data_IF_011629340965
#
_entry.id   IF_011629340965
#
_cell.length_a   1.000
_cell.length_b   1.000
_cell.length_c   1.000
_cell.angle_alpha   90.00
_cell.angle_beta   90.00
_cell.angle_gamma   90.00
#
_symmetry.space_group_name_H-M   'P 1'
#
loop_
_entity.id
_entity.type
_entity.pdbx_description
1 polymer ?
2 non-polymer ?
3 water ?
#
# COMPACT_ATOMS: atom_id res chain seq x y z
N UNK A 1 -8.08 -34.17 -3.92
CA UNK A 1 -8.12 -34.54 -2.50
C UNK A 1 -7.82 -33.37 -1.59
N UNK A 2 -8.14 -33.50 -0.32
CA UNK A 2 -7.90 -32.43 0.66
C UNK A 2 -6.56 -32.63 1.35
N UNK A 3 -5.97 -31.53 1.80
CA UNK A 3 -4.65 -31.52 2.42
C UNK A 3 -4.75 -30.74 3.72
N UNK A 4 -4.92 -31.45 4.83
CA UNK A 4 -5.02 -30.82 6.14
C UNK A 4 -3.91 -31.32 7.05
N UNK A 5 -3.45 -30.45 7.93
CA UNK A 5 -2.49 -30.82 8.98
C UNK A 5 -3.05 -30.63 10.38
N UNK A 6 -4.22 -30.03 10.54
CA UNK A 6 -4.72 -29.72 11.87
C UNK A 6 -5.50 -30.91 12.41
N UNK A 7 -5.08 -31.40 13.58
CA UNK A 7 -5.80 -32.44 14.29
C UNK A 7 -5.27 -32.46 15.71
N UNK A 8 -5.98 -33.17 16.58
CA UNK A 8 -5.66 -33.20 18.00
C UNK A 8 -4.60 -34.25 18.29
N UNK A 9 -3.35 -33.90 17.98
CA UNK A 9 -2.22 -34.77 18.26
C UNK A 9 -1.60 -34.53 19.63
N UNK A 10 -1.91 -33.41 20.26
CA UNK A 10 -1.18 -32.98 21.44
C UNK A 10 -1.78 -33.58 22.71
N UNK A 11 -0.92 -33.83 23.69
CA UNK A 11 -1.36 -34.26 25.01
C UNK A 11 -0.40 -33.69 26.04
N UNK A 12 -0.88 -33.60 27.29
CA UNK A 12 -0.11 -33.02 28.37
C UNK A 12 -0.03 -34.04 29.48
N UNK A 13 1.19 -34.51 29.77
CA UNK A 13 1.37 -35.59 30.75
C UNK A 13 1.19 -35.11 32.19
N UNK A 14 1.60 -33.89 32.51
CA UNK A 14 1.61 -33.40 33.87
C UNK A 14 0.64 -32.26 34.09
N UNK A 15 0.83 -31.56 35.21
CA UNK A 15 0.01 -30.41 35.56
C UNK A 15 0.52 -29.16 34.86
N UNK A 16 -0.37 -28.19 34.69
CA UNK A 16 0.09 -26.92 34.16
C UNK A 16 0.67 -26.05 35.27
N UNK A 17 1.52 -25.12 34.85
CA UNK A 17 2.08 -24.08 35.71
C UNK A 17 1.30 -22.80 35.47
N UNK A 18 0.87 -22.16 36.55
CA UNK A 18 0.03 -20.97 36.47
C UNK A 18 0.88 -19.73 36.60
N UNK A 19 0.63 -18.77 35.72
CA UNK A 19 1.34 -17.51 35.69
C UNK A 19 0.31 -16.38 35.61
N UNK A 20 0.67 -15.24 36.15
CA UNK A 20 -0.21 -14.08 36.12
C UNK A 20 0.27 -13.12 35.06
N UNK A 21 -0.66 -12.66 34.20
CA UNK A 21 -0.31 -11.64 33.24
C UNK A 21 0.26 -10.42 33.95
N UNK A 22 1.23 -9.79 33.30
CA UNK A 22 1.77 -8.54 33.80
C UNK A 22 0.75 -7.41 33.66
N UNK A 23 0.95 -6.35 34.45
CA UNK A 23 -0.11 -5.40 34.74
C UNK A 23 -0.63 -4.72 33.47
N UNK A 24 0.27 -4.27 32.61
CA UNK A 24 -0.16 -3.56 31.39
C UNK A 24 -0.91 -4.50 30.45
N UNK A 25 -0.48 -5.76 30.36
CA UNK A 25 -1.21 -6.72 29.53
C UNK A 25 -2.61 -6.95 30.07
N UNK A 26 -2.73 -7.09 31.39
CA UNK A 26 -4.05 -7.24 32.01
C UNK A 26 -4.94 -6.02 31.72
N UNK A 27 -4.36 -4.82 31.75
CA UNK A 27 -5.13 -3.62 31.48
C UNK A 27 -5.62 -3.59 30.03
N UNK A 28 -4.78 -4.02 29.09
CA UNK A 28 -5.21 -4.08 27.70
C UNK A 28 -6.26 -5.16 27.49
N UNK A 29 -6.14 -6.29 28.20
CA UNK A 29 -7.19 -7.30 28.17
C UNK A 29 -8.50 -6.76 28.73
N UNK A 30 -8.44 -5.88 29.73
CA UNK A 30 -9.67 -5.27 30.25
C UNK A 30 -10.31 -4.38 29.20
N UNK A 31 -9.52 -3.62 28.46
CA UNK A 31 -10.06 -2.79 27.38
C UNK A 31 -10.77 -3.67 26.35
N UNK A 32 -10.16 -4.79 26.00
CA UNK A 32 -10.74 -5.69 25.00
C UNK A 32 -12.09 -6.22 25.46
N UNK A 33 -12.16 -6.68 26.72
CA UNK A 33 -13.40 -7.27 27.22
C UNK A 33 -14.53 -6.26 27.23
N UNK A 34 -14.24 -5.00 27.54
CA UNK A 34 -15.28 -3.98 27.62
C UNK A 34 -15.55 -3.28 26.30
N UNK A 35 -14.63 -3.39 25.33
CA UNK A 35 -14.76 -2.68 24.07
C UNK A 35 -15.96 -3.19 23.29
N UNK A 36 -16.78 -2.25 22.80
CA UNK A 36 -17.80 -2.56 21.82
C UNK A 36 -17.33 -2.29 20.40
N UNK A 37 -16.23 -1.56 20.23
CA UNK A 37 -15.59 -1.39 18.93
C UNK A 37 -15.30 -2.76 18.34
N UNK A 38 -15.93 -3.07 17.23
CA UNK A 38 -16.06 -4.45 16.79
C UNK A 38 -15.86 -4.60 15.28
N UNK A 39 -14.69 -4.18 14.77
CA UNK A 39 -14.26 -4.71 13.46
C UNK A 39 -13.59 -6.05 13.78
N UNK A 40 -14.44 -7.00 14.17
CA UNK A 40 -13.96 -8.23 14.81
C UNK A 40 -13.21 -9.12 13.85
N UNK A 41 -13.51 -9.06 12.55
CA UNK A 41 -12.95 -10.02 11.61
C UNK A 41 -11.44 -9.85 11.45
N UNK A 42 -10.87 -8.77 11.98
CA UNK A 42 -9.45 -8.45 11.78
C UNK A 42 -8.52 -9.48 12.39
N UNK A 43 -8.96 -10.24 13.40
CA UNK A 43 -8.03 -11.19 14.02
C UNK A 43 -7.46 -12.16 13.01
N UNK A 44 -8.22 -12.49 11.96
CA UNK A 44 -7.76 -13.51 11.03
C UNK A 44 -6.55 -13.01 10.24
N UNK A 45 -6.61 -11.76 9.74
CA UNK A 45 -5.49 -11.26 8.95
C UNK A 45 -4.23 -11.05 9.80
N UNK A 46 -4.39 -10.76 11.10
CA UNK A 46 -3.23 -10.59 11.97
C UNK A 46 -2.59 -11.94 12.28
N UNK A 47 -3.41 -12.96 12.54
CA UNK A 47 -2.85 -14.29 12.76
C UNK A 47 -2.17 -14.83 11.52
N UNK A 48 -2.77 -14.62 10.34
CA UNK A 48 -2.12 -15.08 9.11
C UNK A 48 -0.81 -14.34 8.90
N UNK A 49 -0.79 -13.04 9.20
CA UNK A 49 0.44 -12.27 9.04
C UNK A 49 1.54 -12.77 9.95
N UNK A 50 1.20 -13.09 11.20
CA UNK A 50 2.21 -13.62 12.13
C UNK A 50 2.70 -15.00 11.69
N UNK A 51 1.79 -15.85 11.21
CA UNK A 51 2.19 -17.15 10.67
C UNK A 51 3.18 -16.98 9.51
N UNK A 52 2.88 -16.04 8.60
CA UNK A 52 3.77 -15.78 7.49
C UNK A 52 5.14 -15.34 7.97
N UNK A 53 5.17 -14.46 8.99
CA UNK A 53 6.45 -14.00 9.54
C UNK A 53 7.23 -15.16 10.15
N UNK A 54 6.53 -16.07 10.82
CA UNK A 54 7.20 -17.21 11.45
C UNK A 54 7.76 -18.16 10.40
N UNK A 55 7.03 -18.32 9.29
CA UNK A 55 7.52 -19.15 8.18
C UNK A 55 8.74 -18.53 7.50
N UNK A 56 8.69 -17.21 7.26
CA UNK A 56 9.83 -16.56 6.63
C UNK A 56 11.07 -16.65 7.51
N UNK A 57 10.90 -16.48 8.82
CA UNK A 57 12.06 -16.56 9.70
C UNK A 57 12.68 -17.94 9.63
N UNK A 58 11.85 -19.00 9.62
CA UNK A 58 12.37 -20.35 9.45
C UNK A 58 13.04 -20.52 8.10
N UNK A 59 12.35 -20.15 7.02
CA UNK A 59 12.89 -20.37 5.68
C UNK A 59 14.25 -19.68 5.52
N UNK A 60 14.37 -18.43 5.98
CA UNK A 60 15.64 -17.73 5.83
C UNK A 60 16.76 -18.42 6.60
N UNK A 61 16.47 -18.91 7.81
CA UNK A 61 17.53 -19.52 8.59
C UNK A 61 17.99 -20.84 7.97
N UNK A 62 17.05 -21.66 7.51
CA UNK A 62 17.43 -22.92 6.87
C UNK A 62 18.21 -22.68 5.59
N UNK A 63 17.82 -21.67 4.80
CA UNK A 63 18.58 -21.34 3.60
C UNK A 63 19.96 -20.82 3.96
N UNK A 64 20.10 -20.12 5.09
CA UNK A 64 21.42 -19.70 5.54
C UNK A 64 22.32 -20.87 5.90
N UNK A 65 21.74 -22.01 6.29
CA UNK A 65 22.49 -23.24 6.42
C UNK A 65 22.40 -24.01 5.11
N UNK A 66 22.85 -25.25 5.09
CA UNK A 66 22.69 -26.03 3.88
C UNK A 66 21.46 -26.89 3.96
N UNK A 67 20.51 -26.49 4.81
CA UNK A 67 19.47 -27.40 5.27
C UNK A 67 18.30 -27.47 4.30
N UNK A 68 17.80 -28.68 4.09
CA UNK A 68 16.63 -28.89 3.26
C UNK A 68 15.41 -28.17 3.84
N UNK A 69 14.50 -27.81 2.97
CA UNK A 69 13.34 -27.07 3.40
C UNK A 69 12.18 -28.01 3.64
N UNK A 70 11.52 -27.89 4.78
CA UNK A 70 10.33 -28.69 5.06
C UNK A 70 9.11 -28.07 4.37
N UNK A 71 7.96 -28.68 4.61
CA UNK A 71 6.72 -28.09 4.12
C UNK A 71 6.42 -26.84 4.92
N UNK A 72 6.23 -25.71 4.22
CA UNK A 72 6.03 -24.41 4.84
C UNK A 72 4.65 -23.92 4.41
N UNK A 73 3.67 -24.01 5.33
CA UNK A 73 2.27 -23.82 4.99
C UNK A 73 1.55 -23.18 6.15
N UNK A 74 0.46 -22.48 5.82
CA UNK A 74 -0.47 -21.95 6.82
C UNK A 74 -1.81 -22.65 6.62
N UNK A 75 -2.38 -23.15 7.72
CA UNK A 75 -3.67 -23.82 7.66
C UNK A 75 -4.66 -23.16 8.60
N UNK A 76 -5.90 -23.03 8.13
CA UNK A 76 -7.04 -22.64 8.95
C UNK A 76 -8.02 -23.80 8.99
N UNK A 77 -8.64 -24.01 10.15
CA UNK A 77 -9.70 -25.01 10.26
C UNK A 77 -10.85 -24.40 11.04
N UNK A 78 -12.06 -24.53 10.53
CA UNK A 78 -13.25 -24.17 11.29
C UNK A 78 -13.94 -25.42 11.81
N UNK A 79 -14.61 -25.29 12.95
CA UNK A 79 -15.38 -26.39 13.52
C UNK A 79 -16.66 -25.79 14.09
N UNK A 80 -17.76 -25.94 13.34
CA UNK A 80 -19.04 -25.39 13.77
C UNK A 80 -19.54 -26.09 15.02
N UNK A 81 -19.45 -27.42 15.06
CA UNK A 81 -20.03 -28.16 16.18
C UNK A 81 -19.26 -27.97 17.47
N UNK A 82 -18.03 -27.46 17.42
CA UNK A 82 -17.29 -27.11 18.62
C UNK A 82 -17.06 -25.61 18.78
N UNK A 83 -17.50 -24.79 17.82
CA UNK A 83 -17.37 -23.35 17.94
C UNK A 83 -15.94 -22.86 17.99
N UNK A 84 -15.05 -23.44 17.19
CA UNK A 84 -13.66 -23.02 17.14
C UNK A 84 -13.25 -22.60 15.73
N UNK A 85 -12.23 -21.75 15.71
CA UNK A 85 -11.42 -21.51 14.52
C UNK A 85 -9.97 -21.72 14.95
N UNK A 86 -9.20 -22.41 14.10
CA UNK A 86 -7.83 -22.79 14.41
C UNK A 86 -6.93 -22.32 13.28
N UNK A 87 -5.76 -21.77 13.63
CA UNK A 87 -4.72 -21.51 12.65
C UNK A 87 -3.47 -22.27 13.06
N UNK A 88 -2.79 -22.86 12.09
CA UNK A 88 -1.55 -23.57 12.39
C UNK A 88 -0.59 -23.31 11.25
N UNK A 89 0.66 -23.02 11.59
CA UNK A 89 1.69 -22.94 10.55
C UNK A 89 2.87 -23.77 10.97
N UNK A 90 3.69 -24.11 9.97
CA UNK A 90 4.87 -24.94 10.17
C UNK A 90 6.16 -24.13 10.21
N UNK A 91 6.11 -22.91 10.76
CA UNK A 91 7.25 -22.02 10.85
C UNK A 91 8.11 -22.23 12.08
N UNK A 92 8.81 -21.15 12.47
CA UNK A 92 9.91 -21.27 13.42
C UNK A 92 9.43 -21.56 14.83
N UNK A 93 8.16 -21.31 15.14
CA UNK A 93 7.63 -21.64 16.44
C UNK A 93 8.20 -20.72 17.52
N UNK A 94 7.85 -21.08 18.76
CA UNK A 94 8.24 -20.30 19.93
C UNK A 94 8.81 -21.22 20.99
N UNK A 95 9.85 -20.74 21.67
CA UNK A 95 10.37 -21.41 22.85
C UNK A 95 9.46 -21.14 24.05
N UNK A 96 9.67 -21.91 25.12
CA UNK A 96 8.91 -21.65 26.33
C UNK A 96 9.16 -20.23 26.82
N UNK A 97 10.41 -19.78 26.75
CA UNK A 97 10.75 -18.42 27.17
C UNK A 97 9.90 -17.39 26.44
N UNK A 98 9.73 -17.54 25.13
CA UNK A 98 8.95 -16.56 24.38
C UNK A 98 7.47 -16.64 24.76
N UNK A 99 6.94 -17.85 24.95
CA UNK A 99 5.56 -17.99 25.39
C UNK A 99 5.33 -17.28 26.72
N UNK A 100 6.35 -17.22 27.57
CA UNK A 100 6.22 -16.55 28.86
C UNK A 100 6.61 -15.07 28.79
N UNK A 101 7.59 -14.71 27.95
CA UNK A 101 8.13 -13.35 27.96
C UNK A 101 7.38 -12.42 27.01
N UNK A 102 7.30 -12.79 25.73
CA UNK A 102 6.70 -11.94 24.69
C UNK A 102 5.33 -11.40 25.09
N UNK A 131 4.01 -7.90 17.48
CA UNK A 131 3.44 -9.03 16.77
C UNK A 131 2.75 -9.99 17.72
N UNK A 132 3.53 -10.56 18.65
CA UNK A 132 2.91 -11.29 19.75
C UNK A 132 1.90 -10.42 20.47
N UNK A 133 2.03 -9.10 20.39
CA UNK A 133 0.99 -8.22 20.89
C UNK A 133 -0.24 -8.17 20.00
N UNK A 134 -0.04 -7.96 18.69
CA UNK A 134 -1.18 -7.76 17.81
C UNK A 134 -2.00 -9.03 17.68
N UNK A 135 -1.36 -10.18 17.45
CA UNK A 135 -2.09 -11.42 17.38
C UNK A 135 -2.87 -11.72 18.65
N UNK A 136 -2.40 -11.20 19.78
CA UNK A 136 -2.92 -11.55 21.09
C UNK A 136 -4.23 -10.82 21.38
N UNK A 137 -4.24 -9.50 21.27
CA UNK A 137 -5.42 -8.76 21.66
C UNK A 137 -6.59 -8.99 20.70
N UNK A 138 -6.32 -9.18 19.41
CA UNK A 138 -7.43 -9.42 18.51
C UNK A 138 -7.98 -10.83 18.64
N UNK A 139 -7.15 -11.80 19.03
CA UNK A 139 -7.68 -13.12 19.37
C UNK A 139 -8.65 -13.02 20.54
N UNK A 140 -8.28 -12.29 21.58
CA UNK A 140 -9.21 -12.19 22.72
C UNK A 140 -10.39 -11.30 22.43
N UNK A 141 -10.38 -10.54 21.32
CA UNK A 141 -11.58 -9.84 20.90
C UNK A 141 -12.70 -10.82 20.59
N UNK A 142 -12.37 -12.00 20.09
CA UNK A 142 -13.37 -12.94 19.60
C UNK A 142 -13.46 -14.21 20.41
N UNK A 143 -12.62 -14.38 21.44
CA UNK A 143 -12.44 -15.67 22.09
C UNK A 143 -12.95 -15.67 23.52
N UNK A 144 -13.61 -16.76 23.91
CA UNK A 144 -13.80 -17.03 25.33
C UNK A 144 -12.51 -17.53 25.96
N UNK A 145 -11.76 -18.34 25.20
CA UNK A 145 -10.47 -18.80 25.65
C UNK A 145 -9.64 -19.17 24.43
N UNK A 146 -8.33 -19.16 24.63
CA UNK A 146 -7.35 -19.41 23.59
C UNK A 146 -6.46 -20.56 24.06
N UNK A 147 -6.23 -21.50 23.16
CA UNK A 147 -5.48 -22.72 23.44
C UNK A 147 -4.38 -22.81 22.40
N UNK A 148 -3.12 -22.76 22.83
CA UNK A 148 -2.00 -22.65 21.92
C UNK A 148 -1.07 -23.82 22.13
N UNK A 149 -0.53 -24.36 21.04
CA UNK A 149 0.58 -25.30 21.10
C UNK A 149 1.69 -24.78 20.23
N UNK A 150 2.90 -24.77 20.75
CA UNK A 150 4.03 -24.29 19.96
C UNK A 150 5.26 -25.13 20.26
N UNK A 151 6.07 -25.30 19.22
CA UNK A 151 7.34 -26.02 19.33
C UNK A 151 8.36 -25.33 18.46
N UNK A 152 9.45 -24.87 19.05
CA UNK A 152 10.48 -24.18 18.29
C UNK A 152 11.11 -25.14 17.28
N UNK A 153 11.50 -24.58 16.12
CA UNK A 153 12.19 -25.39 15.12
C UNK A 153 13.64 -25.72 15.50
N UNK A 154 14.18 -25.11 16.56
CA UNK A 154 15.54 -25.42 16.96
C UNK A 154 15.63 -26.88 17.37
N UNK A 155 16.69 -27.59 16.99
CA UNK A 155 16.79 -29.02 17.32
C UNK A 155 16.72 -29.25 18.82
N UNK A 156 16.05 -30.33 19.20
CA UNK A 156 15.90 -30.67 20.60
C UNK A 156 14.87 -29.88 21.36
N UNK A 157 14.07 -29.06 20.67
CA UNK A 157 13.07 -28.24 21.33
C UNK A 157 11.87 -29.07 21.77
N UNK A 158 11.31 -28.73 22.92
CA UNK A 158 10.11 -29.39 23.41
C UNK A 158 8.87 -28.60 23.01
N UNK A 159 7.74 -29.30 23.03
CA UNK A 159 6.46 -28.66 22.76
C UNK A 159 5.82 -28.14 24.04
N UNK A 160 5.03 -27.09 23.90
CA UNK A 160 4.38 -26.49 25.04
C UNK A 160 2.93 -26.18 24.70
N UNK A 161 2.09 -26.32 25.71
CA UNK A 161 0.70 -25.83 25.70
C UNK A 161 0.62 -24.52 26.47
N UNK A 162 -0.05 -23.53 25.88
CA UNK A 162 -0.32 -22.25 26.53
C UNK A 162 -1.84 -22.08 26.55
N UNK A 163 -2.40 -21.77 27.71
CA UNK A 163 -3.85 -21.59 27.86
C UNK A 163 -4.17 -20.28 28.56
N UNK A 164 -5.18 -19.57 28.07
CA UNK A 164 -5.70 -18.42 28.80
C UNK A 164 -7.17 -18.22 28.46
N UNK A 165 -7.95 -17.81 29.46
CA UNK A 165 -9.32 -17.39 29.24
C UNK A 165 -9.47 -15.88 29.22
N UNK A 166 -8.36 -15.15 29.15
CA UNK A 166 -8.40 -13.71 29.10
C UNK A 166 -8.41 -13.04 30.46
N UNK A 167 -8.50 -13.81 31.54
CA UNK A 167 -8.37 -13.28 32.88
C UNK A 167 -6.92 -12.90 33.12
N UNK A 168 -6.56 -12.67 34.38
CA UNK A 168 -5.19 -12.31 34.66
C UNK A 168 -4.22 -13.47 34.74
N UNK A 169 -4.63 -14.67 34.39
CA UNK A 169 -3.78 -15.86 34.50
C UNK A 169 -3.64 -16.49 33.13
N UNK A 170 -2.48 -17.08 32.89
CA UNK A 170 -2.31 -18.05 31.83
C UNK A 170 -1.61 -19.28 32.38
N UNK A 171 -1.70 -20.38 31.63
CA UNK A 171 -1.13 -21.64 32.03
C UNK A 171 -0.16 -22.12 30.96
N UNK A 172 0.93 -22.75 31.39
CA UNK A 172 1.86 -23.35 30.46
C UNK A 172 2.23 -24.75 30.96
N UNK A 173 2.36 -25.69 30.03
CA UNK A 173 2.76 -27.05 30.37
C UNK A 173 3.48 -27.64 29.17
N UNK A 174 4.44 -28.50 29.43
CA UNK A 174 5.08 -29.21 28.33
C UNK A 174 4.09 -30.19 27.72
N UNK A 175 4.07 -30.25 26.38
CA UNK A 175 3.12 -31.07 25.67
C UNK A 175 3.84 -31.99 24.72
N UNK A 176 3.37 -33.22 24.60
CA UNK A 176 3.86 -34.14 23.60
C UNK A 176 3.02 -34.02 22.34
N UNK A 177 3.57 -34.52 21.23
CA UNK A 177 2.83 -34.51 19.98
C UNK A 177 2.63 -33.14 19.36
N UNK A 178 3.42 -32.14 19.74
CA UNK A 178 3.34 -30.83 19.10
C UNK A 178 4.19 -30.83 17.85
N UNK A 179 3.61 -30.39 16.75
CA UNK A 179 4.36 -30.24 15.52
C UNK A 179 5.17 -28.94 15.56
N UNK A 180 6.36 -28.99 14.97
CA UNK A 180 7.17 -27.78 14.89
C UNK A 180 6.35 -26.64 14.26
N UNK A 181 6.39 -25.47 14.91
CA UNK A 181 5.57 -24.35 14.52
C UNK A 181 4.61 -23.96 15.64
N UNK A 182 3.46 -23.43 15.25
CA UNK A 182 2.51 -22.88 16.22
C UNK A 182 1.10 -23.18 15.77
N UNK A 183 0.26 -23.65 16.70
CA UNK A 183 -1.17 -23.82 16.46
C UNK A 183 -1.95 -22.98 17.47
N UNK A 184 -2.91 -22.20 17.00
CA UNK A 184 -3.73 -21.39 17.88
C UNK A 184 -5.17 -21.82 17.69
N UNK A 185 -5.80 -22.32 18.76
CA UNK A 185 -7.20 -22.70 18.75
C UNK A 185 -7.99 -21.62 19.47
N UNK A 186 -8.89 -20.96 18.75
CA UNK A 186 -9.72 -19.93 19.35
C UNK A 186 -11.08 -20.54 19.62
N UNK A 187 -11.45 -20.60 20.90
CA UNK A 187 -12.80 -21.00 21.29
C UNK A 187 -13.64 -19.74 21.29
N UNK A 188 -14.49 -19.59 20.28
CA UNK A 188 -15.14 -18.33 19.97
C UNK A 188 -16.22 -17.96 20.98
N UNK A 189 -16.35 -16.66 21.23
CA UNK A 189 -17.47 -16.15 22.02
C UNK A 189 -18.81 -16.49 21.36
N UNK A 190 -19.86 -16.47 22.17
CA UNK A 190 -21.19 -16.83 21.67
C UNK A 190 -21.69 -15.88 20.58
N UNK A 191 -21.18 -14.64 20.55
CA UNK A 191 -21.57 -13.68 19.52
C UNK A 191 -20.56 -13.60 18.38
N UNK A 192 -19.56 -14.49 18.36
CA UNK A 192 -18.57 -14.56 17.29
C UNK A 192 -18.57 -15.93 16.61
N UNK A 193 -19.65 -16.69 16.73
CA UNK A 193 -19.69 -18.02 16.15
C UNK A 193 -19.64 -18.00 14.63
N UNK A 194 -19.86 -16.84 14.00
CA UNK A 194 -19.76 -16.75 12.55
C UNK A 194 -18.37 -17.16 12.06
N UNK A 195 -17.35 -17.01 12.89
CA UNK A 195 -16.01 -17.35 12.46
C UNK A 195 -15.72 -18.84 12.59
N UNK A 196 -16.72 -19.65 12.95
CA UNK A 196 -16.64 -21.10 12.82
C UNK A 196 -17.38 -21.60 11.58
N UNK A 197 -17.85 -20.69 10.72
CA UNK A 197 -18.42 -21.07 9.43
C UNK A 197 -17.35 -20.95 8.35
N UNK A 198 -17.19 -22.01 7.57
CA UNK A 198 -16.15 -22.01 6.55
C UNK A 198 -16.35 -20.89 5.53
N UNK A 199 -17.59 -20.67 5.09
CA UNK A 199 -17.82 -19.67 4.06
C UNK A 199 -17.47 -18.27 4.56
N UNK A 200 -17.78 -17.98 5.83
CA UNK A 200 -17.46 -16.66 6.38
C UNK A 200 -15.95 -16.45 6.43
N UNK A 201 -15.22 -17.45 6.92
CA UNK A 201 -13.76 -17.33 7.02
C UNK A 201 -13.15 -17.21 5.63
N UNK A 202 -13.67 -17.98 4.67
CA UNK A 202 -13.17 -17.89 3.29
C UNK A 202 -13.24 -16.47 2.78
N UNK A 203 -14.36 -15.79 3.03
CA UNK A 203 -14.52 -14.44 2.52
C UNK A 203 -13.60 -13.46 3.22
N UNK A 204 -13.37 -13.67 4.52
CA UNK A 204 -12.47 -12.80 5.26
C UNK A 204 -11.05 -12.96 4.73
N UNK A 205 -10.64 -14.20 4.49
CA UNK A 205 -9.30 -14.47 3.98
C UNK A 205 -9.10 -13.79 2.63
N UNK A 206 -10.08 -13.96 1.73
CA UNK A 206 -9.96 -13.40 0.38
C UNK A 206 -9.94 -11.88 0.40
N UNK A 207 -10.64 -11.28 1.37
CA UNK A 207 -10.71 -9.82 1.43
C UNK A 207 -9.38 -9.21 1.85
N UNK A 208 -8.77 -9.73 2.94
CA UNK A 208 -7.62 -9.06 3.53
C UNK A 208 -6.30 -9.75 3.32
N UNK A 209 -6.31 -11.06 3.07
CA UNK A 209 -5.10 -11.87 3.16
C UNK A 209 -4.79 -12.57 1.85
N UNK A 210 -5.34 -12.06 0.75
CA UNK A 210 -5.24 -12.69 -0.56
C UNK A 210 -3.81 -12.79 -1.07
N UNK A 211 -2.90 -11.97 -0.55
CA UNK A 211 -1.54 -11.89 -1.08
C UNK A 211 -0.49 -12.49 -0.15
N UNK A 212 -0.93 -13.30 0.82
CA UNK A 212 0.03 -13.94 1.72
C UNK A 212 0.97 -14.83 0.89
N UNK A 213 2.24 -14.85 1.27
CA UNK A 213 3.29 -15.38 0.41
C UNK A 213 3.65 -16.83 0.70
N UNK A 214 2.98 -17.49 1.64
CA UNK A 214 3.13 -18.92 1.82
C UNK A 214 1.81 -19.60 1.52
N UNK A 215 1.83 -20.86 1.08
CA UNK A 215 0.59 -21.58 0.78
C UNK A 215 -0.39 -21.55 1.96
N UNK A 216 -1.65 -21.22 1.66
CA UNK A 216 -2.69 -21.10 2.67
C UNK A 216 -3.84 -22.04 2.33
N UNK A 217 -4.25 -22.84 3.32
CA UNK A 217 -5.32 -23.81 3.19
C UNK A 217 -6.40 -23.54 4.21
N UNK A 218 -7.65 -23.66 3.80
CA UNK A 218 -8.79 -23.57 4.70
C UNK A 218 -9.55 -24.90 4.65
N UNK A 219 -9.62 -25.58 5.78
CA UNK A 219 -10.31 -26.87 5.87
C UNK A 219 -9.78 -27.86 4.84
N UNK A 220 -8.47 -27.81 4.60
CA UNK A 220 -7.81 -28.70 3.66
C UNK A 220 -7.86 -28.28 2.22
N UNK A 221 -8.46 -27.13 1.89
CA UNK A 221 -8.56 -26.67 0.50
C UNK A 221 -7.63 -25.50 0.28
N UNK A 222 -6.83 -25.58 -0.78
CA UNK A 222 -5.89 -24.50 -1.07
C UNK A 222 -6.64 -23.24 -1.45
N UNK A 223 -6.32 -22.14 -0.76
CA UNK A 223 -6.95 -20.87 -1.05
C UNK A 223 -6.31 -20.25 -2.28
N UNK A 224 -7.12 -19.63 -3.13
CA UNK A 224 -6.61 -18.94 -4.31
C UNK A 224 -6.01 -17.62 -3.87
N UNK A 225 -4.69 -17.56 -3.85
CA UNK A 225 -3.98 -16.37 -3.42
C UNK A 225 -3.11 -15.85 -4.57
N UNK A 226 -2.71 -14.59 -4.48
CA UNK A 226 -2.03 -13.92 -5.59
C UNK A 226 -0.62 -13.52 -5.18
N UNK A 227 0.18 -13.12 -6.19
CA UNK A 227 1.57 -12.75 -5.98
C UNK A 227 1.67 -11.24 -5.74
N UNK A 228 2.28 -10.85 -4.61
CA UNK A 228 2.43 -9.45 -4.23
C UNK A 228 3.66 -8.88 -4.92
N UNK A 229 3.52 -8.55 -6.21
CA UNK A 229 4.68 -8.15 -7.00
C UNK A 229 5.27 -6.82 -6.56
N UNK A 230 4.53 -6.00 -5.82
CA UNK A 230 5.10 -4.75 -5.32
C UNK A 230 6.22 -4.97 -4.32
N UNK A 231 6.34 -6.16 -3.74
CA UNK A 231 7.43 -6.45 -2.82
C UNK A 231 8.70 -6.90 -3.53
N UNK A 232 8.65 -7.19 -4.81
CA UNK A 232 9.86 -7.61 -5.49
C UNK A 232 10.75 -6.42 -5.79
N UNK A 233 12.03 -6.69 -5.99
CA UNK A 233 12.93 -5.64 -6.45
C UNK A 233 12.43 -5.18 -7.82
N UNK A 234 12.34 -3.87 -8.06
CA UNK A 234 11.70 -3.43 -9.31
C UNK A 234 12.34 -3.99 -10.57
N UNK A 235 13.66 -4.22 -10.55
CA UNK A 235 14.32 -4.74 -11.74
C UNK A 235 13.90 -6.17 -12.07
N UNK A 236 13.21 -6.86 -11.16
CA UNK A 236 12.85 -8.25 -11.38
C UNK A 236 11.44 -8.42 -11.92
N UNK A 237 10.62 -7.37 -11.94
CA UNK A 237 9.25 -7.45 -12.40
C UNK A 237 9.21 -7.16 -13.90
N UNK A 238 8.71 -8.12 -14.67
CA UNK A 238 8.62 -7.98 -16.12
C UNK A 238 7.35 -7.24 -16.53
N UNK A 239 7.37 -6.75 -17.77
CA UNK A 239 6.23 -5.99 -18.28
C UNK A 239 4.95 -6.83 -18.26
N UNK A 240 5.05 -8.12 -18.59
CA UNK A 240 3.85 -8.95 -18.58
C UNK A 240 3.28 -9.11 -17.18
N UNK A 241 4.14 -9.10 -16.16
CA UNK A 241 3.65 -9.19 -14.80
C UNK A 241 2.96 -7.89 -14.38
N UNK A 242 3.52 -6.75 -14.77
CA UNK A 242 2.85 -5.46 -14.51
C UNK A 242 1.51 -5.38 -15.23
N UNK A 243 1.47 -5.85 -16.48
CA UNK A 243 0.23 -5.77 -17.24
C UNK A 243 -0.87 -6.60 -16.58
N UNK A 244 -0.52 -7.80 -16.10
CA UNK A 244 -1.50 -8.63 -15.40
C UNK A 244 -1.93 -7.99 -14.08
N UNK A 245 -0.99 -7.44 -13.31
CA UNK A 245 -1.35 -6.83 -12.03
C UNK A 245 -2.15 -5.55 -12.24
N UNK A 246 -1.72 -4.71 -13.19
CA UNK A 246 -2.49 -3.52 -13.54
C UNK A 246 -3.93 -3.87 -13.87
N UNK A 247 -4.13 -4.84 -14.77
CA UNK A 247 -5.50 -5.17 -15.12
C UNK A 247 -6.28 -5.66 -13.92
N UNK A 248 -5.60 -6.32 -12.97
CA UNK A 248 -6.26 -6.81 -11.78
C UNK A 248 -6.66 -5.66 -10.85
N UNK A 249 -5.72 -4.79 -10.51
CA UNK A 249 -6.01 -3.76 -9.50
C UNK A 249 -6.85 -2.63 -10.04
N UNK A 250 -6.81 -2.38 -11.34
CA UNK A 250 -7.63 -1.36 -11.97
C UNK A 250 -8.92 -1.92 -12.55
N UNK A 251 -9.09 -3.25 -12.50
CA UNK A 251 -10.21 -3.93 -13.17
C UNK A 251 -10.36 -3.42 -14.59
N UNK A 252 -9.24 -3.39 -15.31
CA UNK A 252 -9.15 -2.83 -16.65
C UNK A 252 -8.78 -3.92 -17.66
N UNK A 253 -8.88 -3.56 -18.94
CA UNK A 253 -8.50 -4.47 -20.02
C UNK A 253 -7.43 -3.91 -20.93
N UNK A 254 -7.04 -2.65 -20.77
CA UNK A 254 -5.93 -2.11 -21.54
C UNK A 254 -4.63 -2.43 -20.82
N UNK A 255 -3.54 -1.82 -21.25
CA UNK A 255 -2.25 -1.90 -20.60
C UNK A 255 -1.91 -0.56 -19.96
N UNK A 256 -0.97 -0.52 -19.03
CA UNK A 256 -0.58 0.78 -18.47
C UNK A 256 0.39 1.49 -19.41
N UNK A 257 0.16 2.78 -19.60
CA UNK A 257 1.08 3.56 -20.42
C UNK A 257 2.34 3.92 -19.65
N UNK A 258 2.24 4.02 -18.32
CA UNK A 258 3.36 4.29 -17.44
C UNK A 258 3.27 3.37 -16.24
N UNK A 259 4.43 2.97 -15.74
CA UNK A 259 4.57 2.14 -14.54
C UNK A 259 5.67 2.74 -13.67
N UNK A 260 5.35 3.06 -12.42
CA UNK A 260 6.34 3.48 -11.43
C UNK A 260 6.32 2.48 -10.29
N UNK A 261 7.41 1.74 -10.12
CA UNK A 261 7.56 0.81 -9.01
C UNK A 261 8.50 1.48 -8.02
N UNK A 262 7.93 1.99 -6.92
CA UNK A 262 8.64 2.85 -5.98
C UNK A 262 8.85 2.09 -4.68
N UNK A 263 10.12 1.85 -4.35
CA UNK A 263 10.51 1.15 -3.15
C UNK A 263 11.46 2.06 -2.40
N UNK A 264 11.15 2.35 -1.15
CA UNK A 264 12.04 3.15 -0.32
C UNK A 264 11.93 2.66 1.11
N UNK A 265 13.00 2.87 1.87
CA UNK A 265 12.96 2.53 3.28
C UNK A 265 13.18 3.73 4.18
N UNK A 266 13.34 4.93 3.63
CA UNK A 266 13.42 6.14 4.42
C UNK A 266 12.87 7.32 3.63
N UNK A 267 12.17 8.26 4.32
CA UNK A 267 11.92 8.31 5.76
C UNK A 267 10.87 7.30 6.21
N UNK A 268 10.19 6.70 5.24
CA UNK A 268 9.12 5.75 5.48
C UNK A 268 9.39 4.46 4.71
N UNK A 269 8.87 3.36 5.24
CA UNK A 269 8.81 2.12 4.48
C UNK A 269 7.71 2.24 3.43
N UNK A 270 8.08 2.10 2.15
CA UNK A 270 7.12 2.14 1.05
C UNK A 270 7.49 1.07 0.04
N UNK A 271 6.52 0.23 -0.32
CA UNK A 271 6.61 -0.67 -1.47
C UNK A 271 5.36 -0.40 -2.28
N UNK A 272 5.52 0.18 -3.47
CA UNK A 272 4.36 0.67 -4.19
C UNK A 272 4.52 0.49 -5.69
N UNK A 273 3.41 0.30 -6.40
CA UNK A 273 3.38 0.36 -7.85
C UNK A 273 2.27 1.29 -8.28
N UNK A 274 2.59 2.21 -9.18
CA UNK A 274 1.62 3.18 -9.71
C UNK A 274 1.57 3.02 -11.22
N UNK A 275 0.36 2.99 -11.76
CA UNK A 275 0.11 2.88 -13.20
C UNK A 275 -0.71 4.07 -13.66
N UNK A 276 -0.46 4.56 -14.87
CA UNK A 276 -1.44 5.42 -15.53
C UNK A 276 -1.96 4.70 -16.77
N UNK A 277 -3.26 4.65 -16.96
CA UNK A 277 -3.84 3.86 -18.04
C UNK A 277 -3.44 4.36 -19.42
N UNK A 278 -3.38 3.41 -20.36
CA UNK A 278 -3.20 3.78 -21.76
C UNK A 278 -4.37 4.59 -22.28
N UNK A 279 -5.59 4.24 -21.87
CA UNK A 279 -6.72 5.00 -22.35
C UNK A 279 -6.77 6.38 -21.69
N UNK A 280 -7.43 7.31 -22.37
CA UNK A 280 -7.63 8.65 -21.85
C UNK A 280 -8.53 8.62 -20.62
N UNK A 281 -8.55 9.70 -19.82
CA UNK A 281 -9.61 9.86 -18.83
C UNK A 281 -10.94 10.23 -19.49
N UNK A 283 -16.70 8.44 -15.94
CA UNK A 283 -15.48 9.23 -15.94
C UNK A 283 -14.59 8.92 -14.74
N UNK A 284 -13.28 9.02 -14.96
CA UNK A 284 -12.26 8.92 -13.92
C UNK A 284 -12.16 10.19 -13.09
N UNK A 285 -13.07 11.13 -13.30
CA UNK A 285 -12.97 12.47 -12.75
C UNK A 285 -13.76 12.64 -11.46
N UNK A 286 -14.65 11.72 -11.14
CA UNK A 286 -15.42 11.75 -9.90
C UNK A 286 -14.48 11.75 -8.70
N UNK A 293 -8.72 3.83 -7.59
CA UNK A 293 -7.51 4.51 -7.08
C UNK A 293 -6.45 3.50 -6.78
N UNK A 294 -5.98 3.53 -5.53
CA UNK A 294 -4.80 2.83 -5.07
C UNK A 294 -5.21 2.09 -3.83
N UNK A 295 -4.88 0.80 -3.75
CA UNK A 295 -5.13 0.00 -2.56
C UNK A 295 -4.01 0.23 -1.55
N UNK A 296 -4.36 0.12 -0.26
CA UNK A 296 -3.43 0.33 0.85
C UNK A 296 -3.18 -0.99 1.56
N UNK A 297 -1.91 -1.40 1.63
CA UNK A 297 -1.52 -2.61 2.33
C UNK A 297 -0.50 -2.27 3.42
N UNK A 298 -0.34 -3.20 4.35
CA UNK A 298 0.75 -3.16 5.33
C UNK A 298 1.32 -4.56 5.41
N UNK A 299 2.54 -4.73 4.90
CA UNK A 299 3.21 -6.03 4.73
C UNK A 299 2.23 -7.09 4.22
N UNK A 300 1.66 -6.80 3.05
CA UNK A 300 0.79 -7.71 2.28
C UNK A 300 -0.53 -8.00 2.98
N UNK A 301 -0.90 -7.18 3.97
CA UNK A 301 -2.19 -7.25 4.62
C UNK A 301 -3.00 -6.06 4.14
N UNK A 302 -4.20 -6.29 3.63
CA UNK A 302 -5.03 -5.20 3.16
C UNK A 302 -5.46 -4.33 4.32
N UNK A 303 -5.28 -3.02 4.17
CA UNK A 303 -5.83 -2.04 5.09
C UNK A 303 -7.09 -1.43 4.54
N UNK A 304 -7.04 -0.98 3.28
CA UNK A 304 -8.19 -0.32 2.68
C UNK A 304 -8.18 -0.62 1.20
N UNK A 305 -9.27 -1.24 0.72
CA UNK A 305 -9.36 -1.63 -0.69
C UNK A 305 -9.19 -0.42 -1.59
N UNK A 306 -9.93 0.65 -1.29
CA UNK A 306 -9.95 1.86 -2.10
C UNK A 306 -9.60 2.99 -1.17
N UNK A 307 -8.31 3.14 -0.89
CA UNK A 307 -7.82 4.11 0.06
C UNK A 307 -7.66 5.44 -0.65
N UNK A 308 -8.73 6.22 -0.71
CA UNK A 308 -8.52 7.62 -0.98
C UNK A 308 -7.97 8.28 0.28
N UNK A 309 -7.31 9.42 0.10
CA UNK A 309 -6.47 10.19 1.02
C UNK A 309 -5.02 9.70 1.03
N UNK A 310 -4.63 8.79 0.14
CA UNK A 310 -3.26 8.29 0.23
C UNK A 310 -2.51 9.01 -0.87
N UNK A 311 -3.19 9.38 -1.95
CA UNK A 311 -2.62 10.28 -2.93
C UNK A 311 -3.36 11.60 -2.91
N UNK A 312 -2.73 12.69 -3.34
CA UNK A 312 -3.48 13.94 -3.53
C UNK A 312 -4.63 13.69 -4.50
N UNK A 313 -5.67 14.51 -4.37
CA UNK A 313 -6.86 14.35 -5.21
C UNK A 313 -6.52 14.45 -6.70
N UNK A 314 -5.60 15.35 -7.06
CA UNK A 314 -5.30 15.52 -8.48
C UNK A 314 -4.60 14.31 -9.08
N UNK A 315 -4.07 13.40 -8.26
CA UNK A 315 -3.46 12.17 -8.73
C UNK A 315 -4.43 10.99 -8.69
N UNK A 316 -5.73 11.25 -8.58
CA UNK A 316 -6.70 10.17 -8.49
C UNK A 316 -6.79 9.34 -9.78
N UNK A 317 -6.17 9.80 -10.86
CA UNK A 317 -6.13 8.98 -12.07
C UNK A 317 -5.13 7.84 -11.96
N UNK A 318 -4.29 7.83 -10.93
CA UNK A 318 -3.29 6.77 -10.75
C UNK A 318 -3.99 5.52 -10.23
N UNK A 319 -3.59 4.36 -10.76
CA UNK A 319 -4.06 3.08 -10.26
C UNK A 319 -2.86 2.33 -9.67
N UNK A 320 -3.14 1.41 -8.75
CA UNK A 320 -2.03 0.63 -8.22
C UNK A 320 -2.13 0.36 -6.74
N UNK A 321 -0.98 0.27 -6.07
CA UNK A 321 -0.95 -0.23 -4.70
C UNK A 321 0.15 0.48 -3.92
N UNK A 322 -0.11 0.71 -2.64
CA UNK A 322 0.88 1.26 -1.72
C UNK A 322 0.89 0.36 -0.51
N UNK A 323 2.08 -0.14 -0.16
CA UNK A 323 2.28 -0.99 1.00
C UNK A 323 3.28 -0.30 1.92
N UNK A 324 2.86 0.01 3.15
CA UNK A 324 3.77 0.58 4.15
C UNK A 324 3.64 -0.14 5.47
N UNK A 325 4.78 -0.63 5.98
CA UNK A 325 4.82 -1.24 7.31
C UNK A 325 4.45 -0.25 8.41
N UNK A 326 4.60 1.05 8.14
CA UNK A 326 4.49 2.09 9.14
C UNK A 326 3.05 2.49 9.44
N UNK A 327 2.08 1.71 8.99
CA UNK A 327 0.68 2.13 9.05
C UNK A 327 0.02 1.64 10.33
N UNK A 328 -0.70 2.53 11.05
CA UNK A 328 -1.52 2.38 12.27
C UNK A 328 -1.96 0.96 12.58
N UNK A 337 -5.64 7.33 9.61
CA UNK A 337 -6.93 8.01 9.48
C UNK A 337 -6.78 9.49 9.80
N UNK A 338 -6.58 10.29 8.74
CA UNK A 338 -6.19 11.70 8.82
C UNK A 338 -5.08 11.87 9.85
N UNK A 339 -4.18 10.90 9.90
CA UNK A 339 -3.05 10.94 10.80
C UNK A 339 -1.92 11.76 10.19
N UNK A 340 -0.98 12.16 11.05
CA UNK A 340 0.22 12.80 10.54
C UNK A 340 0.98 11.86 9.62
N UNK A 341 0.90 10.55 9.88
CA UNK A 341 1.61 9.58 9.04
C UNK A 341 1.04 9.54 7.63
N UNK A 342 -0.29 9.46 7.51
CA UNK A 342 -0.91 9.41 6.18
C UNK A 342 -0.59 10.67 5.40
N UNK A 343 -0.66 11.83 6.06
CA UNK A 343 -0.27 13.08 5.43
C UNK A 343 1.17 13.03 4.95
N UNK A 344 2.06 12.45 5.76
CA UNK A 344 3.47 12.36 5.38
C UNK A 344 3.66 11.43 4.20
N UNK A 345 2.96 10.29 4.21
CA UNK A 345 3.05 9.36 3.09
C UNK A 345 2.53 10.00 1.82
N UNK A 346 1.39 10.71 1.91
CA UNK A 346 0.82 11.37 0.75
C UNK A 346 1.79 12.36 0.15
N UNK A 347 2.46 13.15 0.99
CA UNK A 347 3.38 14.17 0.46
C UNK A 347 4.61 13.53 -0.17
N UNK A 348 5.12 12.43 0.41
CA UNK A 348 6.24 11.72 -0.18
C UNK A 348 5.85 11.16 -1.55
N UNK A 349 4.66 10.59 -1.64
CA UNK A 349 4.25 9.96 -2.90
C UNK A 349 4.01 11.02 -3.97
N UNK A 350 3.42 12.16 -3.58
CA UNK A 350 3.23 13.24 -4.53
C UNK A 350 4.56 13.68 -5.14
N UNK A 351 5.57 13.91 -4.30
CA UNK A 351 6.88 14.33 -4.80
C UNK A 351 7.47 13.29 -5.74
N UNK A 352 7.34 12.02 -5.38
CA UNK A 352 7.95 10.96 -6.20
C UNK A 352 7.26 10.84 -7.55
N UNK A 353 5.93 10.96 -7.56
CA UNK A 353 5.20 10.87 -8.83
C UNK A 353 5.51 12.06 -9.72
N UNK A 354 5.62 13.26 -9.14
CA UNK A 354 5.99 14.42 -9.95
C UNK A 354 7.37 14.21 -10.55
N UNK A 355 8.32 13.73 -9.74
CA UNK A 355 9.66 13.44 -10.24
C UNK A 355 9.62 12.40 -11.36
N UNK A 356 8.80 11.36 -11.18
CA UNK A 356 8.64 10.32 -12.20
C UNK A 356 8.19 10.92 -13.53
N UNK A 357 7.16 11.77 -13.49
CA UNK A 357 6.65 12.35 -14.72
C UNK A 357 7.66 13.30 -15.35
N UNK A 358 8.41 14.04 -14.54
CA UNK A 358 9.49 14.85 -15.09
C UNK A 358 10.51 13.96 -15.79
N UNK A 359 10.87 12.84 -15.14
CA UNK A 359 11.83 11.93 -15.75
C UNK A 359 11.32 11.36 -17.06
N UNK A 360 10.02 11.05 -17.14
CA UNK A 360 9.47 10.50 -18.37
C UNK A 360 9.51 11.52 -19.50
N UNK A 361 9.26 12.79 -19.20
CA UNK A 361 9.33 13.80 -20.26
C UNK A 361 10.72 13.89 -20.86
N UNK A 362 11.76 13.61 -20.06
CA UNK A 362 13.12 13.59 -20.58
C UNK A 362 13.43 12.31 -21.35
N UNK A 363 12.81 11.20 -20.95
CA UNK A 363 13.09 9.91 -21.60
C UNK A 363 12.37 9.80 -22.95
N UNK A 364 11.16 10.35 -23.07
CA UNK A 364 10.37 10.23 -24.30
C UNK A 364 9.41 11.43 -24.33
N UNK A 365 9.85 12.50 -24.99
CA UNK A 365 9.07 13.73 -24.98
C UNK A 365 7.74 13.57 -25.73
N UNK A 366 7.74 12.79 -26.82
CA UNK A 366 6.52 12.62 -27.59
C UNK A 366 5.46 11.85 -26.79
N UNK A 367 5.87 10.77 -26.12
CA UNK A 367 4.93 10.06 -25.26
C UNK A 367 4.46 10.93 -24.11
N UNK A 368 5.36 11.74 -23.53
CA UNK A 368 4.94 12.62 -22.45
C UNK A 368 3.95 13.66 -22.94
N UNK A 369 4.16 14.21 -24.15
CA UNK A 369 3.21 15.19 -24.66
C UNK A 369 1.81 14.59 -24.80
N UNK A 370 1.71 13.33 -25.21
CA UNK A 370 0.39 12.69 -25.28
C UNK A 370 -0.18 12.48 -23.89
N UNK A 371 0.67 12.10 -22.94
CA UNK A 371 0.21 12.01 -21.56
C UNK A 371 -0.31 13.34 -21.06
N UNK A 372 0.41 14.43 -21.36
CA UNK A 372 -0.04 15.75 -20.89
C UNK A 372 -1.34 16.16 -21.58
N UNK A 373 -1.48 15.85 -22.87
CA UNK A 373 -2.74 16.12 -23.55
C UNK A 373 -3.88 15.37 -22.89
N UNK A 374 -3.65 14.11 -22.48
CA UNK A 374 -4.72 13.26 -21.97
C UNK A 374 -5.04 13.55 -20.51
N UNK A 375 -4.02 13.78 -19.67
CA UNK A 375 -4.22 13.89 -18.23
C UNK A 375 -3.92 15.28 -17.69
N UNK A 376 -3.64 16.25 -18.56
CA UNK A 376 -3.21 17.55 -18.12
C UNK A 376 -4.23 18.33 -17.32
N UNK A 377 -5.51 17.98 -17.45
CA UNK A 377 -6.51 18.73 -16.68
C UNK A 377 -6.41 18.39 -15.19
N UNK A 378 -5.94 17.18 -14.86
CA UNK A 378 -5.69 16.86 -13.46
C UNK A 378 -4.57 17.71 -12.88
N UNK A 379 -3.53 17.97 -13.67
CA UNK A 379 -2.44 18.84 -13.20
C UNK A 379 -2.96 20.24 -12.96
N UNK A 380 -3.71 20.78 -13.91
CA UNK A 380 -4.26 22.13 -13.75
C UNK A 380 -5.17 22.19 -12.53
N UNK A 381 -6.02 21.18 -12.35
CA UNK A 381 -6.88 21.15 -11.16
C UNK A 381 -6.04 21.19 -9.89
N UNK A 382 -4.97 20.41 -9.86
CA UNK A 382 -4.15 20.35 -8.66
C UNK A 382 -3.49 21.68 -8.33
N UNK A 383 -3.07 22.42 -9.35
CA UNK A 383 -2.48 23.74 -9.14
C UNK A 383 -3.50 24.69 -8.55
N UNK A 384 -4.71 24.68 -9.10
CA UNK A 384 -5.75 25.59 -8.63
C UNK A 384 -6.14 25.26 -7.19
N UNK A 385 -6.28 23.97 -6.86
CA UNK A 385 -6.79 23.62 -5.54
C UNK A 385 -5.70 23.54 -4.48
N UNK A 386 -4.43 23.48 -4.86
CA UNK A 386 -3.36 23.40 -3.87
C UNK A 386 -3.36 24.63 -2.95
N UNK A 387 -3.02 24.41 -1.68
CA UNK A 387 -2.91 25.49 -0.70
C UNK A 387 -1.52 26.10 -0.68
N UNK A 388 -0.47 25.27 -0.79
CA UNK A 388 0.90 25.71 -0.62
C UNK A 388 1.49 26.12 -1.97
N UNK A 389 2.15 27.29 -1.99
CA UNK A 389 2.76 27.75 -3.24
C UNK A 389 3.81 26.77 -3.73
N UNK A 390 4.55 26.14 -2.82
CA UNK A 390 5.57 25.18 -3.26
C UNK A 390 4.93 24.00 -3.97
N UNK A 391 3.75 23.56 -3.53
CA UNK A 391 3.08 22.44 -4.18
C UNK A 391 2.58 22.87 -5.55
N UNK A 392 2.00 24.07 -5.64
CA UNK A 392 1.59 24.59 -6.94
C UNK A 392 2.72 24.57 -7.94
N UNK A 393 3.90 25.03 -7.52
CA UNK A 393 5.02 25.11 -8.44
C UNK A 393 5.59 23.74 -8.76
N UNK A 394 5.55 22.80 -7.82
CA UNK A 394 5.97 21.44 -8.12
C UNK A 394 5.10 20.82 -9.21
N UNK A 395 3.77 20.92 -9.06
CA UNK A 395 2.88 20.39 -10.09
C UNK A 395 3.10 21.14 -11.39
N UNK A 396 3.32 22.46 -11.31
CA UNK A 396 3.51 23.25 -12.52
C UNK A 396 4.72 22.81 -13.34
N UNK A 397 5.67 22.09 -12.73
CA UNK A 397 6.79 21.54 -13.49
C UNK A 397 6.34 20.54 -14.55
N UNK A 398 5.09 20.08 -14.48
CA UNK A 398 4.60 19.12 -15.44
C UNK A 398 3.87 19.77 -16.61
N UNK A 399 3.58 21.06 -16.53
CA UNK A 399 2.88 21.72 -17.62
C UNK A 399 3.77 21.86 -18.84
N UNK A 400 3.16 21.74 -20.03
CA UNK A 400 3.85 21.91 -21.30
C UNK A 400 3.04 22.83 -22.19
N UNK A 401 3.71 23.80 -22.81
CA UNK A 401 3.04 24.79 -23.64
C UNK A 401 3.82 25.04 -24.92
N UNK A 402 3.11 25.47 -25.96
CA UNK A 402 3.82 26.01 -27.12
C UNK A 402 4.44 27.34 -26.76
N UNK A 403 5.37 27.79 -27.60
CA UNK A 403 6.12 29.01 -27.33
C UNK A 403 6.36 29.76 -28.64
N UNK A 404 6.38 31.10 -28.53
CA UNK A 404 6.76 31.91 -29.67
C UNK A 404 8.17 31.59 -30.15
N UNK A 405 9.02 31.04 -29.28
CA UNK A 405 10.41 30.78 -29.61
C UNK A 405 10.65 29.42 -30.23
N UNK A 406 9.64 28.56 -30.28
CA UNK A 406 9.78 27.19 -30.75
C UNK A 406 8.90 26.96 -31.96
N UNK A 407 9.21 25.95 -32.77
CA UNK A 407 8.35 25.61 -33.91
C UNK A 407 6.94 25.26 -33.46
N UNK A 408 5.99 25.55 -34.33
CA UNK A 408 4.60 25.16 -34.11
C UNK A 408 4.52 23.70 -33.71
N UNK A 409 3.73 23.43 -32.67
CA UNK A 409 3.54 22.08 -32.18
C UNK A 409 4.56 21.62 -31.15
N UNK A 410 5.72 22.25 -31.08
CA UNK A 410 6.74 21.87 -30.11
C UNK A 410 6.41 22.47 -28.75
N UNK A 411 6.58 21.67 -27.70
CA UNK A 411 6.21 22.10 -26.36
C UNK A 411 7.46 22.44 -25.53
N UNK A 412 7.28 23.35 -24.58
CA UNK A 412 8.31 23.70 -23.62
C UNK A 412 7.75 23.63 -22.20
N UNK A 413 8.65 23.41 -21.24
CA UNK A 413 8.27 23.53 -19.85
C UNK A 413 8.54 24.94 -19.34
N UNK A 414 8.00 25.25 -18.15
CA UNK A 414 8.26 26.55 -17.55
C UNK A 414 9.74 26.71 -17.20
N UNK A 415 10.39 25.63 -16.73
CA UNK A 415 11.82 25.71 -16.43
C UNK A 415 12.63 26.00 -17.69
N UNK A 416 12.27 25.38 -18.81
CA UNK A 416 13.00 25.61 -20.05
C UNK A 416 12.82 27.03 -20.54
N UNK A 417 11.60 27.55 -20.44
CA UNK A 417 11.38 28.97 -20.72
C UNK A 417 12.27 29.83 -19.85
N UNK A 418 12.30 29.55 -18.54
CA UNK A 418 13.10 30.35 -17.62
C UNK A 418 14.58 30.36 -18.01
N UNK A 419 15.11 29.22 -18.48
CA UNK A 419 16.52 29.17 -18.86
C UNK A 419 16.83 29.99 -20.10
N UNK A 420 15.83 30.35 -20.90
CA UNK A 420 16.03 31.19 -22.07
C UNK A 420 15.76 32.68 -21.80
N UNK A 421 15.32 33.04 -20.60
CA UNK A 421 15.01 34.44 -20.33
C UNK A 421 16.27 35.30 -20.45
N UNK A 422 16.11 36.47 -21.05
CA UNK A 422 17.24 37.36 -21.29
C UNK A 422 17.44 38.27 -20.09
N UNK A 423 18.70 38.62 -19.84
CA UNK A 423 19.04 39.46 -18.69
C UNK A 423 18.26 40.77 -18.74
N UNK A 424 17.72 41.17 -17.59
CA UNK A 424 16.90 42.35 -17.50
C UNK A 424 15.41 42.07 -17.59
N UNK A 425 15.04 40.92 -18.12
CA UNK A 425 13.64 40.50 -18.20
C UNK A 425 13.43 39.41 -17.16
N UNK A 426 12.55 39.67 -16.19
CA UNK A 426 12.45 38.86 -14.99
C UNK A 426 11.08 38.23 -14.79
N UNK A 427 10.16 38.37 -15.73
CA UNK A 427 8.85 37.75 -15.65
C UNK A 427 8.67 36.74 -16.77
N UNK A 428 7.71 35.84 -16.57
CA UNK A 428 7.33 34.84 -17.56
C UNK A 428 6.05 35.31 -18.23
N UNK A 429 6.09 35.53 -19.55
CA UNK A 429 4.95 36.08 -20.28
C UNK A 429 4.21 34.97 -21.01
N UNK A 430 2.89 35.04 -20.97
CA UNK A 430 2.07 34.07 -21.68
C UNK A 430 0.89 34.75 -22.36
N UNK A 431 0.29 34.02 -23.30
CA UNK A 431 -0.91 34.48 -23.98
C UNK A 431 -1.83 33.30 -24.18
N UNK A 432 -3.05 33.40 -23.70
CA UNK A 432 -4.07 32.39 -23.94
C UNK A 432 -4.83 32.76 -25.20
N UNK A 433 -4.96 31.81 -26.10
CA UNK A 433 -5.65 32.03 -27.36
C UNK A 433 -6.19 30.68 -27.83
N UNK A 434 -7.16 30.68 -28.75
CA UNK A 434 -7.72 29.39 -29.20
C UNK A 434 -6.72 28.53 -29.97
N UNK A 435 -5.77 29.13 -30.69
CA UNK A 435 -4.80 28.36 -31.47
C UNK A 435 -3.57 29.25 -31.72
N UNK A 436 -2.57 28.65 -32.36
CA UNK A 436 -1.31 29.36 -32.53
C UNK A 436 -1.43 30.55 -33.46
N UNK A 437 -2.21 30.41 -34.54
CA UNK A 437 -2.38 31.51 -35.48
C UNK A 437 -2.93 32.75 -34.78
N UNK A 438 -3.97 32.56 -33.95
CA UNK A 438 -4.56 33.69 -33.24
C UNK A 438 -3.58 34.28 -32.23
N UNK A 439 -2.78 33.43 -31.57
CA UNK A 439 -1.79 33.98 -30.64
C UNK A 439 -0.75 34.83 -31.38
N UNK A 440 -0.23 34.31 -32.50
CA UNK A 440 0.86 34.99 -33.20
C UNK A 440 0.43 36.31 -33.80
N UNK A 441 -0.85 36.49 -34.07
CA UNK A 441 -1.35 37.71 -34.67
C UNK A 441 -1.97 38.66 -33.65
N UNK A 442 -1.80 38.36 -32.37
CA UNK A 442 -2.12 39.35 -31.35
C UNK A 442 -1.25 40.58 -31.57
N UNK A 443 -1.82 41.78 -31.63
CA UNK A 443 -0.99 42.98 -31.79
C UNK A 443 -0.01 43.18 -30.64
N UNK A 444 -0.33 42.66 -29.46
CA UNK A 444 0.58 42.80 -28.32
C UNK A 444 1.77 41.88 -28.48
N UNK A 445 1.54 40.64 -28.90
CA UNK A 445 2.67 39.77 -29.17
C UNK A 445 3.53 40.31 -30.30
N UNK A 446 2.90 40.79 -31.38
CA UNK A 446 3.67 41.28 -32.52
C UNK A 446 4.64 42.37 -32.11
N UNK A 447 4.19 43.28 -31.24
CA UNK A 447 5.07 44.34 -30.76
C UNK A 447 6.21 43.77 -29.92
N UNK A 448 5.93 42.76 -29.11
CA UNK A 448 6.96 42.20 -28.25
C UNK A 448 8.06 41.52 -29.05
N UNK A 449 7.72 41.00 -30.23
CA UNK A 449 8.73 40.32 -31.06
C UNK A 449 9.96 41.18 -31.27
N UNK A 450 9.77 42.51 -31.30
CA UNK A 450 10.86 43.42 -31.62
C UNK A 450 11.98 43.37 -30.60
N UNK A 451 11.71 42.88 -29.38
CA UNK A 451 12.71 42.88 -28.32
C UNK A 451 12.96 41.48 -27.76
N UNK A 452 12.68 40.44 -28.57
CA UNK A 452 13.12 39.06 -28.35
C UNK A 452 12.49 38.38 -27.13
N UNK A 453 11.43 38.93 -26.54
CA UNK A 453 10.84 38.34 -25.34
C UNK A 453 10.02 37.12 -25.73
N UNK A 454 10.28 36.00 -25.06
CA UNK A 454 9.54 34.78 -25.35
C UNK A 454 8.16 34.85 -24.72
N UNK A 455 7.17 34.31 -25.42
CA UNK A 455 5.79 34.29 -24.91
C UNK A 455 5.26 32.88 -25.03
N UNK A 456 4.82 32.31 -23.91
CA UNK A 456 4.13 31.02 -23.95
C UNK A 456 2.77 31.18 -24.61
N UNK A 457 2.40 30.21 -25.44
CA UNK A 457 1.10 30.19 -26.11
C UNK A 457 0.27 29.07 -25.51
N UNK A 458 -0.86 29.42 -24.91
CA UNK A 458 -1.66 28.51 -24.11
C UNK A 458 -3.04 28.36 -24.73
N UNK A 459 -3.40 27.14 -25.12
CA UNK A 459 -4.60 26.92 -25.91
C UNK A 459 -5.72 26.18 -25.18
N UNK A 460 -5.49 25.71 -23.96
CA UNK A 460 -6.49 24.95 -23.23
C UNK A 460 -7.35 25.91 -22.43
N UNK A 461 -8.65 25.63 -22.36
CA UNK A 461 -9.55 26.64 -21.80
C UNK A 461 -9.24 26.90 -20.34
N UNK A 462 -8.67 25.93 -19.60
CA UNK A 462 -8.37 26.16 -18.19
C UNK A 462 -6.95 26.66 -17.96
N UNK A 463 -6.21 27.02 -19.02
CA UNK A 463 -4.88 27.58 -18.82
C UNK A 463 -4.94 28.93 -18.10
N UNK A 464 -5.92 29.79 -18.45
CA UNK A 464 -5.99 31.10 -17.82
C UNK A 464 -6.09 30.98 -16.30
N UNK A 465 -7.02 30.14 -15.82
CA UNK A 465 -7.17 29.97 -14.38
C UNK A 465 -5.95 29.32 -13.76
N UNK A 466 -5.35 28.35 -14.47
CA UNK A 466 -4.18 27.67 -13.94
C UNK A 466 -3.06 28.66 -13.67
N UNK A 467 -2.79 29.53 -14.63
CA UNK A 467 -1.66 30.43 -14.50
C UNK A 467 -1.99 31.60 -13.60
N UNK A 468 -3.26 31.99 -13.51
CA UNK A 468 -3.68 32.95 -12.49
C UNK A 468 -3.40 32.40 -11.09
N UNK A 469 -3.75 31.14 -10.85
CA UNK A 469 -3.57 30.58 -9.52
C UNK A 469 -2.12 30.26 -9.22
N UNK A 470 -1.37 29.81 -10.24
CA UNK A 470 0.06 29.57 -10.02
C UNK A 470 0.77 30.85 -9.59
N UNK A 471 0.46 31.96 -10.26
CA UNK A 471 0.92 33.31 -9.96
C UNK A 471 2.40 33.53 -10.25
N UNK A 472 3.26 32.62 -9.78
CA UNK A 472 4.69 32.76 -10.02
C UNK A 472 5.32 31.39 -10.10
N UNK A 473 6.52 31.36 -10.68
CA UNK A 473 7.27 30.11 -10.82
C UNK A 473 8.74 30.46 -10.69
N UNK A 474 9.43 29.83 -9.74
CA UNK A 474 10.87 30.06 -9.57
C UNK A 474 11.14 31.55 -9.37
N UNK A 475 10.29 32.20 -8.57
CA UNK A 475 10.39 33.60 -8.20
C UNK A 475 10.12 34.55 -9.37
N UNK A 476 9.54 34.06 -10.46
CA UNK A 476 9.24 34.88 -11.64
C UNK A 476 7.74 34.99 -11.79
N UNK A 477 7.23 36.22 -11.81
CA UNK A 477 5.79 36.43 -11.95
C UNK A 477 5.32 35.99 -13.33
N UNK A 478 4.15 35.33 -13.36
CA UNK A 478 3.46 34.99 -14.60
C UNK A 478 2.55 36.13 -15.01
N UNK A 479 2.74 36.65 -16.23
CA UNK A 479 2.03 37.84 -16.71
C UNK A 479 1.39 37.53 -18.04
N UNK A 480 0.08 37.70 -18.15
CA UNK A 480 -0.59 37.59 -19.44
C UNK A 480 -0.33 38.85 -20.26
N UNK A 481 0.05 38.66 -21.53
CA UNK A 481 0.41 39.85 -22.33
C UNK A 481 -0.80 40.61 -22.82
N UNK A 482 -1.99 40.03 -22.72
CA UNK A 482 -3.23 40.75 -22.93
C UNK A 482 -4.05 40.70 -21.66
N UNK A 483 -4.74 41.80 -21.34
CA UNK A 483 -5.57 41.82 -20.15
C UNK A 483 -7.04 41.54 -20.48
X LIG B 1 -0.73 -14.78 19.16
X LIG B 1 -1.10 -15.65 22.86
X LIG B 1 7.07 -17.01 15.86
X LIG B 1 6.77 -15.06 14.78
X LIG B 1 9.11 -15.56 15.15
X LIG B 1 2.78 -17.99 14.74
X LIG B 1 1.48 -17.74 14.37
X LIG B 1 1.28 -16.25 16.27
X LIG B 1 4.78 -17.75 16.17
X LIG B 1 0.66 -16.47 19.16
X LIG B 1 0.41 -17.07 21.67
X LIG B 1 -0.21 -16.73 22.85
X LIG B 1 7.74 -15.89 15.28
X LIG B 1 5.52 -15.68 15.06
X LIG B 1 9.49 -14.38 14.52
X LIG B 1 3.33 -17.42 15.88
X LIG B 1 0.73 -16.86 15.14
X LIG B 1 2.58 -16.50 16.65
X LIG B 1 3.53 -18.90 13.97
X LIG B 1 5.12 -18.76 16.70
X LIG B 1 5.77 -16.81 15.72
X LIG B 1 0.35 -15.31 17.03
X LIG B 1 -0.22 -14.46 16.44
X LIG B 1 0.10 -15.53 18.43
X LIG B 1 0.18 -16.35 20.49
X LIG B 1 -0.69 -15.30 20.49
X LIG B 1 -1.34 -14.93 21.69
X LIG B 1 8.51 -13.54 14.01
X LIG B 1 7.15 -13.85 14.13
X LIG B 1 1.26 -18.10 21.64
X LIG B 1 8.90 -12.35 13.38
X LIG B 1 10.08 -12.48 12.64
X LIG C 1 -7.44 46.74 -18.87
X LIG C 1 -10.01 44.42 -17.29
X LIG C 1 -1.22 46.99 -21.74
X LIG C 1 0.12 45.33 -22.39
X LIG C 1 1.34 47.39 -21.97
X LIG C 1 -4.00 48.17 -22.38
X LIG C 1 -4.61 49.40 -22.23
X LIG C 1 -5.43 48.63 -20.09
X LIG C 1 -3.37 45.89 -21.75
X LIG C 1 -8.03 48.13 -17.30
X LIG C 1 -9.80 46.56 -16.18
X LIG C 1 -10.39 45.31 -16.27
X LIG C 1 0.14 46.65 -22.01
X LIG C 1 -1.23 44.88 -22.34
X LIG C 1 2.52 46.75 -22.34
X LIG C 1 -4.08 47.19 -21.38
X LIG C 1 -5.33 49.61 -21.07
X LIG C 1 -4.83 47.39 -20.26
X LIG C 1 -3.25 47.96 -23.55
X LIG C 1 -4.01 44.92 -21.98
X LIG C 1 -1.95 45.91 -21.94
X LIG C 1 -6.28 48.93 -18.86
X LIG C 1 -6.18 49.99 -18.34
X LIG C 1 -7.24 47.94 -18.36
X LIG C 1 -8.81 46.94 -17.11
X LIG C 1 -8.44 46.08 -18.11
X LIG C 1 -9.04 44.80 -18.20
X LIG C 1 2.48 45.42 -22.72
X LIG C 1 1.31 44.70 -22.77
X LIG C 1 -10.16 47.42 -15.19
X LIG C 1 3.66 44.76 -23.07
X LIG C 1 3.49 44.00 -24.24
#
# INVERSE_FOLDING_TARGET
PLHSIISSTESVQGSTSKHEFQAETKKLLDIVARSLYSEKEVFIRELISNASDALEKLRHKLVSDGQALPEMEIHLQTNAEKGTITIQDTGIGMTQEELVSNLGTIARSGSKAFLDALQNQAEASSKIIGQFGVGFYSAFMVADRVEVYSRSAAPGSLGYQWLSDGSGVFEIAEASGVRTGTKIIIHLKSDCKEFSSEARVRDVVTKYSNFVSFPLYLNGRRMNTLQAIWMMDPKDVREWQHEEFYRYVAQAHDKPRYTLHYKTDAPLNIRSIFYVPDMKPSMFDVSRELGSSVALYSRKVLIQTKATDILPKWLRFIRGVVDSEDIPLNLSRELLQESALIRKLRDVLQQRLIKFFIDQSKKDAEKYAKFFEDYGLFMREGIVTATEQEVKEDIAKLLRYESSALPSGQLTSLSEYASRMRAGTRNIYYLCAPNRHLAEHSPYYEAMKKKDTEVLFCFEQFDELTLLHLREFDKKKLISVET
UJV C17 C20 C22 C24 C26 C02 C03 C05 C08 C14 C18 C19 C23 C25 C27 C01 C04 C06 O07 O09 N10 C11 O12 N13 C15 C16 C21 C28 C29 F30 O31 C32
UJV C17 C20 C22 C24 C26 C02 C03 C05 C08 C14 C18 C19 C23 C25 C27 C01 C04 C06 O07 O09 N10 C11 O12 N13 C15 C16 C21 C28 C29 F30 O31 C32
#
